data_IF_565278046160
#
_entry.id   IF_565278046160
#
_cell.length_a   1.000
_cell.length_b   1.000
_cell.length_c   1.000
_cell.angle_alpha   90.00
_cell.angle_beta   90.00
_cell.angle_gamma   90.00
#
_symmetry.space_group_name_H-M   'P 1'
#
loop_
_entity.id
_entity.type
_entity.pdbx_description
1 polymer ?
#
# COMPACT_ATOMS: atom_id res chain seq x y z
N UNK A 1 -20.77 31.69 -0.51
CA UNK A 1 -20.01 31.10 0.41
C UNK A 1 -19.20 30.29 -0.89
N UNK A 2 -18.27 30.48 -1.34
CA UNK A 2 -17.19 29.64 -2.00
C UNK A 2 -16.94 29.32 -1.43
N UNK A 3 -17.25 27.64 -0.96
CA UNK A 3 -16.88 26.14 -0.31
C UNK A 3 -15.72 26.12 -0.10
N UNK A 4 -14.38 26.84 -1.25
CA UNK A 4 -13.37 26.63 -1.58
C UNK A 4 -12.88 27.60 -1.53
N UNK A 5 -12.68 28.99 -0.37
CA UNK A 5 -11.96 29.64 -0.49
C UNK A 5 -10.38 29.63 -0.87
N UNK A 6 -9.38 30.59 -1.35
CA UNK A 6 -8.10 29.95 -1.75
C UNK A 6 -7.21 30.25 -0.25
N UNK A 7 -6.93 29.24 0.14
CA UNK A 7 -6.45 29.60 1.49
C UNK A 7 -4.84 29.94 1.07
N UNK A 8 -4.59 31.38 1.71
CA UNK A 8 -3.57 31.41 1.70
C UNK A 8 -2.34 31.64 2.59
N UNK A 9 -1.38 30.63 2.33
CA UNK A 9 -0.58 30.35 3.89
C UNK A 9 -0.03 31.19 4.66
N UNK A 10 0.40 32.88 3.57
CA UNK A 10 0.90 33.44 4.27
C UNK A 10 -0.28 34.19 5.27
N UNK A 11 -1.74 34.25 4.95
CA UNK A 11 -2.17 34.68 5.60
C UNK A 11 -2.28 33.77 7.02
N UNK A 12 -2.52 32.21 7.04
CA UNK A 12 -2.42 31.92 8.18
C UNK A 12 -1.22 31.67 9.14
N UNK A 13 -0.06 31.92 8.73
CA UNK A 13 0.71 32.45 9.16
C UNK A 13 1.26 33.67 9.47
N UNK A 14 1.16 34.53 10.00
CA UNK A 14 1.68 35.83 10.30
C UNK A 14 2.81 35.95 10.52
N UNK A 15 3.30 36.87 9.90
CA UNK A 15 4.76 36.94 9.67
C UNK A 15 5.46 37.30 11.04
N UNK A 16 6.45 35.88 11.29
CA UNK A 16 7.05 36.27 12.78
C UNK A 16 6.34 35.40 13.50
N UNK A 17 5.29 34.69 13.48
CA UNK A 17 4.20 33.84 14.82
C UNK A 17 5.89 33.18 15.26
N UNK A 18 6.88 32.80 14.44
CA UNK A 18 7.51 31.99 15.22
C UNK A 18 8.41 32.37 16.86
N UNK A 19 8.38 33.96 16.69
CA UNK A 19 9.07 34.70 17.88
C UNK A 19 7.92 34.82 18.78
N UNK A 20 7.02 34.25 18.97
CA UNK A 20 5.87 34.26 20.46
C UNK A 20 5.46 32.49 20.43
N UNK A 21 6.24 31.66 19.55
CA UNK A 21 6.03 29.95 19.78
C UNK A 21 6.70 29.22 20.86
N UNK A 22 6.20 28.57 21.29
CA UNK A 22 6.63 27.55 22.43
C UNK A 22 8.07 26.64 21.37
N UNK A 23 8.66 26.43 21.68
CA UNK A 23 10.10 25.60 21.24
C UNK A 23 9.99 24.07 21.92
N UNK A 24 10.49 23.09 21.01
CA UNK A 24 10.43 22.18 21.26
C UNK A 24 11.34 21.16 20.73
N UNK A 25 12.51 20.93 21.06
CA UNK A 25 14.28 20.45 20.87
C UNK A 25 14.29 21.30 19.53
N UNK A 26 14.21 22.87 19.43
CA UNK A 26 14.35 23.66 18.44
C UNK A 26 13.29 24.08 17.28
N UNK A 27 12.13 23.31 17.67
CA UNK A 27 11.00 22.98 16.65
C UNK A 27 10.34 24.27 16.80
N UNK A 28 9.73 25.24 16.55
CA UNK A 28 8.52 26.46 16.74
C UNK A 28 7.33 25.65 16.93
N UNK A 29 6.66 25.56 17.92
CA UNK A 29 5.25 24.81 18.25
C UNK A 29 4.20 26.29 18.18
N UNK A 30 3.32 26.31 16.91
CA UNK A 30 2.36 27.02 16.92
C UNK A 30 1.16 26.62 17.88
N UNK A 31 0.17 27.61 18.92
CA UNK A 31 -0.22 27.19 19.92
C UNK A 31 -1.63 26.69 19.35
N UNK A 32 -2.00 27.27 18.62
CA UNK A 32 -3.70 26.01 18.21
C UNK A 32 -2.97 24.78 17.47
N UNK A 33 -1.93 24.08 16.75
CA UNK A 33 -1.51 23.10 17.07
C UNK A 33 -1.72 22.17 18.04
N UNK A 34 -1.35 22.65 19.04
CA UNK A 34 -1.98 21.60 20.76
C UNK A 34 -3.28 21.54 21.09
N UNK A 35 -4.08 22.31 20.11
CA UNK A 35 -5.70 22.21 20.54
C UNK A 35 -6.37 21.11 20.34
N UNK A 36 -7.14 20.22 20.99
CA UNK A 36 -8.32 19.13 20.10
C UNK A 36 -9.38 20.14 19.51
N UNK A 37 -10.29 19.60 18.42
CA UNK A 37 -11.63 19.98 18.59
C UNK A 37 -12.15 20.72 19.28
N UNK A 38 -12.49 20.52 20.58
CA UNK A 38 -13.44 21.05 21.76
C UNK A 38 -12.85 21.98 22.38
N UNK A 39 -11.67 22.39 22.61
CA UNK A 39 -10.35 23.33 23.25
C UNK A 39 -10.78 24.22 22.01
N UNK A 40 -10.38 24.08 20.89
CA UNK A 40 -10.47 25.06 20.00
C UNK A 40 -11.88 26.27 19.87
N UNK A 41 -12.91 25.26 19.79
CA UNK A 41 -14.24 25.51 19.99
C UNK A 41 -14.32 26.82 21.28
N UNK A 42 -14.11 25.92 22.59
CA UNK A 42 -13.92 26.69 23.87
C UNK A 42 -13.33 27.74 23.67
N UNK A 43 -12.01 28.54 23.36
CA UNK A 43 -11.32 29.58 23.25
C UNK A 43 -11.97 30.55 22.37
N UNK A 44 -13.00 30.46 21.34
CA UNK A 44 -13.48 31.12 20.48
C UNK A 44 -14.27 32.33 21.36
N UNK A 45 -13.91 33.79 21.21
CA UNK A 45 -14.70 34.61 21.51
C UNK A 45 -16.39 34.69 21.46
N UNK A 46 -17.07 35.07 22.33
CA UNK A 46 -18.78 34.65 22.55
C UNK A 46 -19.21 35.01 21.12
N UNK A 47 -19.07 35.34 19.93
CA UNK A 47 -19.37 35.85 18.77
C UNK A 47 -20.37 34.33 18.50
N UNK A 48 -21.51 34.39 17.86
CA UNK A 48 -22.16 32.78 17.65
C UNK A 48 -21.97 32.67 16.33
N UNK A 49 -21.48 34.00 15.63
CA UNK A 49 -21.03 33.55 13.93
C UNK A 49 -19.70 32.40 13.80
N UNK A 50 -18.50 33.23 14.63
CA UNK A 50 -17.98 32.63 14.06
C UNK A 50 -17.61 30.64 15.14
N UNK A 51 -18.64 30.55 16.25
CA UNK A 51 -18.74 29.00 16.83
C UNK A 51 -19.04 28.46 16.10
N UNK A 52 -20.70 28.71 14.92
CA UNK A 52 -21.23 28.15 14.16
C UNK A 52 -20.07 28.01 12.99
N UNK A 53 -19.42 28.37 12.59
CA UNK A 53 -18.08 28.31 11.27
C UNK A 53 -17.13 27.42 12.13
N UNK A 54 -16.67 27.57 12.82
CA UNK A 54 -15.79 26.54 13.37
C UNK A 54 -16.34 25.23 13.90
N UNK A 55 -17.75 24.92 14.25
CA UNK A 55 -18.23 23.73 14.72
C UNK A 55 -18.66 22.97 13.49
N UNK A 56 -19.42 23.91 12.22
CA UNK A 56 -19.55 23.27 10.98
C UNK A 56 -18.42 22.38 10.20
N UNK A 57 -17.33 23.33 10.05
CA UNK A 57 -15.93 22.60 9.63
C UNK A 57 -15.53 21.47 10.04
N UNK A 58 -16.09 21.13 11.84
CA UNK A 58 -15.53 20.02 12.57
C UNK A 58 -16.36 19.15 12.29
N UNK A 59 -17.80 19.42 12.21
CA UNK A 59 -18.38 18.64 11.97
C UNK A 59 -19.12 17.76 10.61
N UNK A 60 -18.52 18.46 9.72
CA UNK A 60 -18.35 18.24 8.13
C UNK A 60 -17.23 17.13 8.20
N UNK A 61 -16.10 17.50 8.80
CA UNK A 61 -15.21 16.31 8.59
C UNK A 61 -15.51 14.70 9.02
N UNK A 62 -16.00 14.82 10.23
CA UNK A 62 -16.56 13.17 11.05
C UNK A 62 -17.10 12.80 10.32
N UNK A 63 -17.41 12.40 8.78
CA UNK A 63 -18.25 11.28 8.65
C UNK A 63 -16.85 10.52 7.95
N UNK A 64 -16.01 11.62 7.25
CA UNK A 64 -15.19 11.22 6.67
C UNK A 64 -14.15 9.85 7.30
N UNK A 65 -13.51 10.44 8.60
CA UNK A 65 -12.61 9.29 9.52
C UNK A 65 -13.61 8.22 10.16
N UNK A 66 -15.21 8.29 9.76
CA UNK A 66 -15.65 7.15 10.08
C UNK A 66 -15.62 6.08 9.24
N UNK A 67 -16.39 6.52 7.65
CA UNK A 67 -16.32 6.03 6.68
C UNK A 67 -14.50 5.35 6.33
N UNK A 68 -13.57 5.64 6.55
CA UNK A 68 -12.06 5.64 5.97
C UNK A 68 -11.53 4.23 7.66
N UNK A 69 -12.47 4.67 8.61
CA UNK A 69 -12.42 3.54 9.75
C UNK A 69 -12.94 2.74 9.65
N UNK A 70 -14.29 2.38 9.08
CA UNK A 70 -15.02 1.29 8.52
C UNK A 70 -13.95 0.59 7.46
N UNK A 71 -13.65 0.88 6.80
CA UNK A 71 -12.63 0.45 5.57
C UNK A 71 -11.61 -0.16 6.22
N UNK A 72 -10.54 0.54 6.93
CA UNK A 72 -9.28 -0.12 7.43
C UNK A 72 -9.62 -0.85 8.57
N UNK A 73 -10.79 -1.09 9.00
CA UNK A 73 -10.98 -2.23 10.20
C UNK A 73 -11.46 -3.58 9.36
N UNK A 74 -12.31 -3.46 8.41
CA UNK A 74 -12.52 -4.44 7.26
C UNK A 74 -11.13 -4.95 6.77
N UNK A 75 -10.64 -3.71 6.27
CA UNK A 75 -8.96 -4.30 5.61
C UNK A 75 -7.77 -4.88 7.05
N UNK A 76 -8.10 -4.63 8.12
CA UNK A 76 -7.67 -5.24 9.37
C UNK A 76 -8.06 -6.88 9.42
N UNK A 77 -9.38 -6.80 9.15
CA UNK A 77 -9.89 -8.57 9.85
C UNK A 77 -9.28 -9.13 8.51
N UNK A 78 -9.54 -8.66 7.43
CA UNK A 78 -9.53 -9.72 6.12
C UNK A 78 -7.80 -9.62 6.12
N UNK A 79 -6.84 -8.81 6.58
CA UNK A 79 -5.25 -8.94 6.47
C UNK A 79 -5.05 -10.03 7.60
N UNK A 80 -5.22 -9.91 8.59
CA UNK A 80 -5.63 -11.15 10.31
C UNK A 80 -5.80 -12.51 9.50
N UNK A 81 -6.53 -12.36 8.86
CA UNK A 81 -7.07 -13.84 8.09
C UNK A 81 -6.31 -14.04 7.15
N UNK A 82 -5.48 -13.77 6.14
CA UNK A 82 -4.74 -13.73 5.04
C UNK A 82 -3.32 -14.38 6.33
N UNK A 83 -2.86 -13.34 7.34
CA UNK A 83 -1.76 -13.87 7.69
C UNK A 83 -2.07 -15.09 8.83
N UNK A 84 -2.99 -15.26 9.04
CA UNK A 84 -3.20 -16.21 9.99
C UNK A 84 -2.73 -18.06 8.94
N UNK A 85 -3.62 -17.79 8.09
CA UNK A 85 -3.61 -18.79 6.56
C UNK A 85 -2.39 -19.06 5.84
N UNK A 86 -1.63 -17.52 6.03
CA UNK A 86 0.07 -17.73 5.48
C UNK A 86 1.05 -17.51 6.28
N UNK A 87 1.23 -17.39 7.05
CA UNK A 87 2.71 -16.76 8.18
C UNK A 87 3.70 -16.42 7.25
N UNK A 88 4.16 -17.19 6.52
CA UNK A 88 5.52 -17.21 5.85
C UNK A 88 5.43 -15.66 4.59
N UNK A 89 3.78 -15.46 4.39
CA UNK A 89 4.42 -14.80 2.98
C UNK A 89 4.27 -12.92 3.56
N UNK A 90 4.88 -12.22 3.22
CA UNK A 90 5.50 -11.36 3.27
C UNK A 90 4.78 -10.16 3.22
N UNK A 91 4.11 -10.39 1.72
CA UNK A 91 2.73 -9.45 1.27
C UNK A 91 1.75 -9.29 2.58
N UNK A 92 0.97 -10.60 2.90
CA UNK A 92 -0.35 -10.32 4.28
C UNK A 92 0.30 -9.24 5.07
N UNK A 93 1.81 -9.52 5.76
CA UNK A 93 2.09 -8.91 7.02
C UNK A 93 2.36 -7.38 6.63
N UNK A 94 2.49 -6.60 5.41
CA UNK A 94 2.61 -5.32 5.04
C UNK A 94 0.75 -4.72 4.67
N UNK A 95 0.16 -5.59 4.73
CA UNK A 95 -1.56 -5.40 4.49
C UNK A 95 -1.85 -5.18 5.75
N UNK A 96 -1.42 -5.78 6.94
CA UNK A 96 -1.61 -5.96 8.30
C UNK A 96 -1.34 -4.70 9.25
N UNK A 97 0.23 -4.18 8.67
CA UNK A 97 0.68 -3.07 9.04
C UNK A 97 -0.08 -2.25 8.59
N UNK A 98 -0.21 -2.15 7.36
CA UNK A 98 -0.89 -0.73 6.74
C UNK A 98 -2.06 -0.13 7.69
N UNK A 99 -3.01 -1.45 7.65
CA UNK A 99 -4.65 -1.62 8.07
C UNK A 99 -4.42 -1.16 9.19
N UNK A 100 -3.76 -1.75 10.09
CA UNK A 100 -3.20 -1.54 11.82
C UNK A 100 -3.03 -0.33 12.10
N UNK A 101 -2.03 0.35 11.23
CA UNK A 101 -2.02 2.00 11.31
C UNK A 101 -3.08 3.03 10.74
N UNK A 102 -3.67 2.71 10.21
CA UNK A 102 -4.70 3.34 9.24
C UNK A 102 -5.69 3.18 10.38
N UNK A 103 -6.52 1.82 10.97
CA UNK A 103 -7.01 2.44 12.32
C UNK A 103 -6.75 2.96 13.28
N UNK A 104 -5.70 2.96 13.77
CA UNK A 104 -4.81 3.77 14.63
C UNK A 104 -5.14 5.50 14.45
N UNK A 105 -4.57 5.54 13.04
CA UNK A 105 -5.15 6.70 12.84
C UNK A 105 -6.64 7.41 12.65
N UNK A 106 -7.66 6.47 11.97
CA UNK A 106 -8.66 6.83 12.23
C UNK A 106 -9.31 6.91 13.37
N UNK A 107 -9.14 6.03 14.94
CA UNK A 107 -9.44 5.91 16.15
C UNK A 107 -8.86 7.36 16.62
N UNK A 108 -7.67 8.12 16.03
CA UNK A 108 -7.60 9.35 17.02
C UNK A 108 -7.94 10.44 16.42
N UNK A 109 -8.08 9.91 15.20
CA UNK A 109 -9.04 11.71 14.20
C UNK A 109 -10.51 11.45 14.64
N UNK A 110 -10.86 10.12 15.09
CA UNK A 110 -12.34 10.09 15.82
C UNK A 110 -12.52 11.03 17.02
N UNK A 111 -11.52 10.59 17.86
CA UNK A 111 -10.97 11.05 19.34
C UNK A 111 -10.73 12.31 19.82
N UNK A 112 -10.26 12.84 18.36
CA UNK A 112 -9.80 14.42 18.65
C UNK A 112 -11.53 15.60 18.46
N UNK A 113 -12.73 14.84 18.22
CA UNK A 113 -13.56 15.44 18.35
C UNK A 113 -13.97 15.12 19.85
N UNK A 114 -13.14 14.91 20.50
CA UNK A 114 -14.04 14.53 21.99
C UNK A 114 -12.91 15.41 22.77
N UNK A 115 -13.73 16.00 24.06
CA UNK A 115 -13.13 16.73 25.29
C UNK A 115 -11.99 15.74 25.96
N UNK A 116 -10.64 16.25 25.40
CA UNK A 116 -9.29 15.53 26.41
C UNK A 116 -8.81 14.43 25.15
N UNK A 117 -9.33 14.72 24.00
CA UNK A 117 -8.93 14.39 22.79
C UNK A 117 -7.62 14.65 22.44
N UNK A 118 -6.80 13.66 21.45
CA UNK A 118 -5.52 13.94 20.85
C UNK A 118 -5.74 15.80 20.31
N UNK A 119 -4.41 16.29 20.70
CA UNK A 119 -4.48 17.56 19.48
C UNK A 119 -4.03 17.43 18.49
N UNK A 120 -4.28 18.25 17.82
CA UNK A 120 -4.20 18.57 16.31
C UNK A 120 -3.01 18.02 15.56
N UNK A 121 -1.63 18.67 16.59
CA UNK A 121 -0.37 18.00 16.18
C UNK A 121 -0.36 16.52 16.20
N UNK A 122 -0.68 16.02 17.39
CA UNK A 122 -0.44 14.44 17.43
C UNK A 122 -1.36 13.52 16.08
N UNK A 123 -2.26 14.11 15.56
CA UNK A 123 -3.58 14.07 14.28
C UNK A 123 -2.75 13.94 13.30
N UNK A 124 -1.81 14.86 12.67
CA UNK A 124 -0.89 14.85 11.76
C UNK A 124 0.48 14.33 11.78
N UNK A 125 0.78 14.19 13.28
CA UNK A 125 2.00 13.51 12.97
C UNK A 125 1.21 11.77 12.95
N UNK A 126 0.44 11.48 13.43
CA UNK A 126 0.28 9.94 13.44
C UNK A 126 -0.22 9.47 12.08
N UNK A 127 -0.56 11.18 11.05
CA UNK A 127 -1.30 10.93 9.89
C UNK A 127 -0.04 10.47 8.96
N UNK A 128 1.08 11.65 8.90
CA UNK A 128 2.40 11.70 8.84
C UNK A 128 3.12 10.43 8.77
N UNK A 129 3.36 9.73 9.91
CA UNK A 129 3.49 8.54 10.12
C UNK A 129 3.11 7.22 9.23
N UNK A 130 1.64 7.14 9.51
CA UNK A 130 1.03 6.09 8.47
C UNK A 130 1.27 6.17 7.38
N UNK A 131 1.27 7.40 6.81
CA UNK A 131 1.24 7.55 5.29
C UNK A 131 2.73 7.13 4.47
N UNK A 132 3.92 7.34 5.29
CA UNK A 132 4.85 6.41 5.26
C UNK A 132 5.03 4.97 5.64
N UNK A 133 4.57 4.54 6.45
CA UNK A 133 4.57 3.26 7.01
C UNK A 133 3.66 2.52 5.28
N UNK A 134 2.55 2.88 5.10
CA UNK A 134 1.86 2.62 3.62
C UNK A 134 3.16 2.52 2.44
N UNK A 135 3.76 4.00 2.88
CA UNK A 135 4.32 3.99 1.23
C UNK A 135 5.39 2.71 1.41
N UNK A 136 6.24 2.71 2.03
CA UNK A 136 7.34 1.64 2.91
C UNK A 136 6.82 -0.13 2.45
N UNK A 137 5.54 -0.08 2.53
CA UNK A 137 4.99 -1.47 2.85
C UNK A 137 4.43 -1.83 1.31
N UNK A 138 3.49 -1.06 0.48
CA UNK A 138 3.56 -0.73 -0.90
C UNK A 138 4.70 -1.00 -1.67
N UNK A 139 5.58 -0.23 -1.68
CA UNK A 139 6.88 0.00 -2.22
C UNK A 139 7.66 -1.73 -1.98
N UNK A 140 8.12 -2.02 -0.62
CA UNK A 140 8.44 -3.42 -0.78
C UNK A 140 7.55 -4.77 -1.56
N UNK A 141 5.82 -4.58 -1.11
CA UNK A 141 5.70 -5.86 -2.05
C UNK A 141 5.88 -5.04 -3.34
N UNK A 142 5.99 -4.22 -4.12
CA UNK A 142 6.00 -4.25 -5.28
C UNK A 142 7.01 -4.78 -5.67
N UNK A 143 8.35 -4.63 -4.78
CA UNK A 143 9.87 -4.45 -4.80
C UNK A 143 10.06 -6.01 -4.55
N UNK A 144 9.34 -6.81 -3.69
CA UNK A 144 9.58 -8.08 -3.71
C UNK A 144 8.77 -9.14 -4.84
N UNK A 145 7.96 -8.39 -5.38
CA UNK A 145 7.23 -9.16 -6.55
C UNK A 145 7.93 -9.08 -7.62
N UNK A 146 8.44 -7.82 -8.21
CA UNK A 146 9.38 -7.54 -9.45
C UNK A 146 10.92 -8.32 -9.05
N UNK A 147 11.46 -8.66 -8.06
CA UNK A 147 12.79 -9.42 -7.61
C UNK A 147 12.49 -10.82 -7.77
N UNK A 148 11.51 -11.27 -7.58
CA UNK A 148 11.05 -12.18 -8.00
C UNK A 148 10.62 -12.89 -9.36
N UNK A 149 10.48 -11.88 -10.48
CA UNK A 149 9.56 -12.43 -11.56
C UNK A 149 11.18 -11.51 -12.42
N UNK A 150 11.51 -11.31 -11.97
CA UNK A 150 13.31 -11.11 -12.74
C UNK A 150 14.61 -11.73 -12.32
N UNK A 151 13.68 -13.32 -11.66
CA UNK A 151 14.72 -14.18 -11.64
C UNK A 151 15.59 -13.85 -10.27
N UNK A 152 15.33 -12.88 -9.34
CA UNK A 152 15.93 -12.63 -8.46
C UNK A 152 17.32 -12.10 -8.34
N UNK A 153 17.17 -10.95 -9.72
CA UNK A 153 18.00 -9.76 -9.99
C UNK A 153 18.42 -8.95 -8.82
N UNK A 154 19.54 -9.25 -8.20
CA UNK A 154 20.16 -8.68 -7.29
C UNK A 154 19.94 -6.75 -7.10
N UNK A 155 20.60 -6.68 -8.81
CA UNK A 155 20.51 -4.96 -9.03
C UNK A 155 19.35 -4.23 -8.74
N UNK A 156 18.03 -4.75 -9.16
CA UNK A 156 16.90 -4.56 -8.90
C UNK A 156 16.51 -4.11 -7.80
N UNK A 157 17.32 -5.06 -6.86
CA UNK A 157 16.79 -5.33 -5.06
C UNK A 157 17.26 -3.49 -4.24
N UNK A 158 18.75 -3.97 -4.92
CA UNK A 158 19.61 -2.79 -4.64
C UNK A 158 18.81 -1.05 -4.85
N UNK A 159 19.17 -0.96 -6.04
CA UNK A 159 18.08 -0.05 -6.56
C UNK A 159 16.67 0.50 -5.77
N UNK A 160 15.80 -0.70 -5.73
CA UNK A 160 14.55 -0.39 -5.37
C UNK A 160 15.03 -0.11 -3.39
N UNK A 161 15.60 -0.59 -3.17
CA UNK A 161 15.98 -0.17 -1.75
C UNK A 161 15.95 1.17 -1.67
N UNK A 162 17.43 1.60 -2.35
CA UNK A 162 17.83 2.85 -1.91
C UNK A 162 16.88 4.08 -2.71
N UNK A 163 16.07 3.71 -3.69
CA UNK A 163 14.47 4.40 -3.77
C UNK A 163 14.12 4.39 -2.66
N UNK A 164 13.79 3.13 -1.76
CA UNK A 164 12.43 3.84 -0.20
C UNK A 164 13.33 4.25 0.40
N UNK A 165 14.43 4.20 0.82
CA UNK A 165 15.21 4.68 1.87
C UNK A 165 14.76 6.42 1.80
N UNK A 166 14.42 7.40 1.01
CA UNK A 166 14.44 8.73 1.23
C UNK A 166 12.77 8.84 1.71
N UNK A 167 11.96 7.70 1.99
CA UNK A 167 10.96 7.78 2.79
C UNK A 167 10.18 8.31 3.70
N UNK A 168 11.16 7.84 4.46
CA UNK A 168 11.19 8.58 6.34
C UNK A 168 11.09 9.94 5.95
N UNK A 169 11.90 10.45 5.22
CA UNK A 169 12.12 12.05 5.26
C UNK A 169 10.63 12.46 5.32
N UNK A 170 9.85 11.94 4.86
CA UNK A 170 8.39 12.69 5.09
C UNK A 170 8.06 12.68 6.12
N UNK A 171 8.10 12.09 7.29
CA UNK A 171 7.92 11.79 8.53
C UNK A 171 8.62 13.18 9.25
N UNK A 172 9.85 13.66 9.06
CA UNK A 172 10.65 14.68 8.89
C UNK A 172 10.02 15.87 9.19
N UNK A 173 9.51 15.98 7.37
CA UNK A 173 8.96 17.79 7.07
C UNK A 173 7.56 17.72 7.95
N UNK A 174 6.84 16.72 8.11
CA UNK A 174 5.60 16.21 8.83
C UNK A 174 5.94 17.09 10.57
N UNK A 175 7.20 16.40 10.90
CA UNK A 175 7.58 16.75 11.99
C UNK A 175 7.64 17.91 12.59
N UNK A 176 8.49 18.39 11.58
CA UNK A 176 8.64 19.79 11.75
C UNK A 176 7.82 21.06 11.05
N UNK A 177 6.70 21.03 10.49
CA UNK A 177 5.96 21.48 9.65
C UNK A 177 4.91 21.99 10.69
N UNK A 178 4.83 23.45 10.81
CA UNK A 178 3.65 24.31 11.91
C UNK A 178 2.33 23.51 11.45
N UNK A 179 1.87 23.31 12.54
CA UNK A 179 0.35 22.74 12.55
C UNK A 179 -0.58 23.89 13.59
N UNK A 180 -1.70 24.21 12.47
CA UNK A 180 -2.79 24.87 13.05
C UNK A 180 -4.19 24.61 12.74
N UNK A 181 -5.14 25.13 13.76
CA UNK A 181 -6.57 24.88 13.53
C UNK A 181 -7.04 26.10 12.68
N UNK A 182 -7.62 26.41 11.66
CA UNK A 182 -8.30 26.76 10.63
C UNK A 182 -9.58 26.87 10.66
N UNK A 183 -10.58 28.37 10.62
CA UNK A 183 -11.81 28.24 10.70
C UNK A 183 -12.99 27.25 9.89
N UNK A 184 -12.02 27.69 8.65
CA UNK A 184 -12.74 26.67 7.64
C UNK A 184 -12.50 25.36 7.11
N UNK A 185 -11.29 24.63 7.57
CA UNK A 185 -10.40 23.69 7.16
C UNK A 185 -10.14 22.98 8.46
N UNK A 186 -10.75 23.01 9.41
CA UNK A 186 -10.55 22.33 10.64
C UNK A 186 -8.56 22.05 11.20
N UNK A 187 -8.16 21.20 11.16
CA UNK A 187 -6.71 20.72 11.76
C UNK A 187 -5.70 20.78 10.35
N UNK A 188 -4.64 21.71 10.50
CA UNK A 188 -4.33 21.57 8.46
C UNK A 188 -2.71 21.56 9.24
N UNK A 189 -1.82 20.87 8.40
CA UNK A 189 -0.07 20.94 8.69
C UNK A 189 -0.34 22.10 7.68
N UNK A 190 1.33 22.97 7.98
CA UNK A 190 1.27 24.38 6.94
C UNK A 190 2.48 23.91 6.41
N UNK A 191 2.77 22.43 5.54
CA UNK A 191 4.15 22.90 4.88
C UNK A 191 4.83 23.59 4.06
N UNK A 192 6.10 23.49 3.83
CA UNK A 192 6.68 24.88 2.77
C UNK A 192 6.07 24.35 1.66
N UNK A 193 5.88 25.41 0.35
CA UNK A 193 5.67 24.75 -0.43
C UNK A 193 6.44 24.27 -1.52
N UNK A 194 7.60 23.58 -1.61
CA UNK A 194 8.30 22.90 -2.20
C UNK A 194 7.97 21.06 -2.15
N UNK A 195 7.09 21.41 -0.69
CA UNK A 195 7.07 20.01 -0.12
C UNK A 195 6.30 18.82 -1.21
N UNK A 196 5.30 19.06 -1.80
CA UNK A 196 4.49 17.96 -2.46
C UNK A 196 5.62 17.69 -3.58
N UNK A 197 6.62 18.50 -4.43
CA UNK A 197 7.30 18.28 -5.23
C UNK A 197 8.28 17.78 -4.71
N UNK A 198 8.98 17.83 -3.49
CA UNK A 198 9.76 16.89 -2.93
C UNK A 198 9.32 15.32 -3.22
N UNK A 199 8.22 15.58 -2.82
CA UNK A 199 7.56 14.51 -2.38
C UNK A 199 7.30 13.69 -3.50
N UNK A 200 6.42 14.25 -4.36
CA UNK A 200 6.29 13.73 -6.04
C UNK A 200 7.43 13.04 -6.33
N UNK A 201 8.54 14.02 -6.48
CA UNK A 201 9.96 14.01 -6.89
C UNK A 201 11.03 12.59 -5.91
N UNK A 202 10.73 12.63 -5.30
CA UNK A 202 10.96 10.81 -4.21
C UNK A 202 10.37 9.63 -4.72
N UNK A 203 8.51 9.62 -4.96
CA UNK A 203 7.38 8.75 -5.56
C UNK A 203 7.31 8.42 -6.46
N UNK A 204 8.44 9.54 -7.82
CA UNK A 204 8.29 9.54 -8.85
C UNK A 204 9.17 8.22 -9.84
N UNK A 205 10.21 8.11 -9.23
CA UNK A 205 11.52 7.26 -9.27
C UNK A 205 11.34 5.81 -9.28
N UNK A 206 9.98 5.60 -7.75
CA UNK A 206 10.05 4.22 -7.38
C UNK A 206 9.05 4.08 -8.26
N UNK A 207 7.85 4.55 -8.65
CA UNK A 207 7.13 4.09 -10.15
C UNK A 207 7.29 4.30 -10.96
N UNK A 208 8.25 4.78 -11.73
CA UNK A 208 8.76 4.09 -12.82
C UNK A 208 9.43 3.58 -12.94
N UNK A 209 10.69 3.00 -11.73
CA UNK A 209 11.51 2.03 -11.63
C UNK A 209 10.30 0.29 -11.78
N UNK A 210 8.86 0.41 -11.10
CA UNK A 210 7.92 -0.51 -10.89
C UNK A 210 7.15 -0.74 -12.28
N UNK A 211 6.84 0.50 -13.02
CA UNK A 211 6.31 0.46 -14.34
C UNK A 211 6.57 -0.41 -15.17
N UNK A 212 8.08 0.01 -15.28
CA UNK A 212 9.16 -0.75 -16.33
C UNK A 212 9.48 -1.73 -16.23
N UNK A 213 9.60 -2.42 -14.60
CA UNK A 213 10.02 -3.79 -14.45
C UNK A 213 8.21 -4.96 -14.45
N UNK A 214 7.32 -3.80 -14.27
CA UNK A 214 5.97 -4.96 -14.89
C UNK A 214 5.97 -4.58 -16.44
N UNK A 215 6.03 -3.53 -17.28
CA UNK A 215 5.84 -3.93 -18.29
C UNK A 215 6.65 -4.37 -19.01
N UNK A 216 7.62 -4.84 -18.48
CA UNK A 216 9.08 -5.70 -19.32
C UNK A 216 8.48 -7.10 -19.18
N UNK A 217 7.73 -7.69 -17.86
CA UNK A 217 6.79 -8.65 -17.55
C UNK A 217 6.26 -9.41 -18.58
N UNK A 218 5.15 -8.11 -18.89
CA UNK A 218 3.77 -7.94 -19.79
C UNK A 218 4.27 -8.27 -20.77
N UNK A 219 5.39 -7.65 -21.75
CA UNK A 219 5.88 -7.62 -22.73
C UNK A 219 6.43 -9.34 -23.29
N UNK A 220 7.12 -9.90 -22.20
CA UNK A 220 7.81 -10.59 -22.30
C UNK A 220 6.41 -11.97 -22.33
N UNK A 221 5.81 -12.38 -21.34
CA UNK A 221 4.39 -13.28 -21.15
C UNK A 221 3.26 -12.82 -22.67
N UNK A 222 3.28 -12.15 -22.78
CA UNK A 222 2.32 -11.78 -24.25
C UNK A 222 3.28 -12.15 -25.93
N UNK A 223 4.65 -12.04 -25.58
CA UNK A 223 5.51 -12.72 -26.61
C UNK A 223 5.35 -14.20 -26.34
N UNK A 224 5.40 -15.05 -25.92
CA UNK A 224 5.64 -16.22 -24.92
C UNK A 224 4.40 -16.97 -24.91
N UNK A 225 2.93 -16.66 -24.61
CA UNK A 225 1.82 -17.26 -24.42
C UNK A 225 1.10 -17.17 -25.19
N UNK A 226 1.06 -16.17 -26.32
CA UNK A 226 -0.67 -16.06 -27.10
C UNK A 226 -1.22 -15.14 -26.44
N UNK A 227 -1.98 -15.08 -26.83
CA UNK A 227 -3.28 -13.81 -26.63
C UNK A 227 -4.31 -14.69 -25.34
N UNK A 228 -4.41 -15.85 -25.40
CA UNK A 228 -5.53 -16.62 -24.43
C UNK A 228 -5.02 -16.90 -22.91
N UNK A 229 -3.87 -17.35 -23.25
CA UNK A 229 -3.11 -17.74 -22.12
C UNK A 229 -2.96 -16.24 -21.43
N UNK A 230 -2.46 -15.18 -22.10
CA UNK A 230 -2.22 -13.99 -21.57
C UNK A 230 -3.51 -13.15 -21.06
N UNK A 231 -4.70 -13.15 -21.25
CA UNK A 231 -5.97 -12.70 -20.90
C UNK A 231 -6.26 -13.46 -19.51
N UNK A 232 -6.18 -14.20 -19.62
CA UNK A 232 -6.21 -15.13 -18.04
C UNK A 232 -4.91 -14.84 -17.04
N UNK A 233 -4.00 -14.75 -17.40
CA UNK A 233 -2.97 -14.06 -16.56
C UNK A 233 -3.40 -12.27 -16.53
N UNK A 234 -3.26 -11.34 -16.94
CA UNK A 234 -3.51 -10.25 -16.94
C UNK A 234 -5.06 -10.14 -15.97
N UNK A 235 -5.69 -10.93 -16.16
CA UNK A 235 -7.31 -10.70 -15.33
C UNK A 235 -6.67 -10.47 -13.49
N UNK A 236 -5.74 -11.87 -13.21
CA UNK A 236 -5.50 -12.07 -12.01
C UNK A 236 -4.64 -11.02 -11.23
N UNK A 237 -3.78 -10.34 -11.69
CA UNK A 237 -2.64 -9.53 -10.74
C UNK A 237 -2.16 -8.43 -11.46
N UNK A 238 -1.79 -8.84 -13.10
CA UNK A 238 -1.60 -7.36 -13.33
C UNK A 238 -2.07 -5.61 -13.51
N UNK A 239 -3.43 -6.23 -13.66
CA UNK A 239 -4.51 -5.73 -13.76
C UNK A 239 -4.59 -4.46 -12.58
N UNK A 240 -4.53 -5.56 -11.13
CA UNK A 240 -4.38 -4.63 -9.82
C UNK A 240 -3.18 -3.86 -9.78
N UNK A 241 -1.79 -4.45 -9.80
CA UNK A 241 -0.52 -3.69 -9.56
C UNK A 241 -0.68 -2.42 -10.70
N UNK A 242 -1.20 -2.25 -11.60
CA UNK A 242 -1.63 -1.15 -12.79
C UNK A 242 -2.22 -0.17 -12.44
N UNK A 243 -3.39 -0.79 -11.42
CA UNK A 243 -4.20 -0.04 -10.94
C UNK A 243 -3.94 1.02 -9.98
N UNK A 244 -2.76 0.09 -8.43
CA UNK A 244 -2.21 0.64 -7.82
C UNK A 244 -1.16 2.11 -8.32
N UNK A 245 -0.14 1.43 -9.23
CA UNK A 245 0.70 2.59 -9.89
C UNK A 245 -0.31 3.88 -10.64
N UNK A 246 -1.16 3.41 -11.25
CA UNK A 246 -1.88 4.99 -11.91
C UNK A 246 -2.43 5.24 -10.65
N UNK A 247 -3.40 4.81 -9.88
CA UNK A 247 -4.12 5.74 -8.46
C UNK A 247 -3.08 6.37 -8.21
N UNK A 248 -1.63 6.11 -7.15
CA UNK A 248 -0.94 6.76 -7.19
C UNK A 248 0.09 8.12 -7.62
N UNK A 249 0.07 7.57 -9.05
CA UNK A 249 0.43 8.47 -9.84
C UNK A 249 -0.40 9.46 -10.14
N UNK A 250 -1.70 9.81 -10.16
CA UNK A 250 -2.78 10.99 -10.33
C UNK A 250 -2.80 11.26 -9.20
N UNK A 251 -2.95 10.88 -8.32
CA UNK A 251 -3.37 11.53 -6.65
C UNK A 251 -1.62 12.29 -6.34
N UNK A 252 -0.34 11.68 -6.71
CA UNK A 252 0.43 12.44 -6.65
C UNK A 252 0.65 13.75 -7.62
N UNK A 253 0.23 13.89 -8.78
CA UNK A 253 0.07 15.15 -9.93
C UNK A 253 -0.73 16.12 -9.00
N UNK A 254 -2.39 15.16 -8.68
CA UNK A 254 -2.87 16.35 -8.02
C UNK A 254 -2.23 16.71 -6.92
N UNK A 255 -1.84 16.46 -5.96
CA UNK A 255 -1.11 16.98 -4.59
C UNK A 255 0.08 17.66 -5.19
N UNK A 256 0.85 17.77 -5.99
CA UNK A 256 1.75 18.30 -6.23
C UNK A 256 1.64 19.68 -7.29
N UNK A 257 0.32 19.78 -8.04
CA UNK A 257 -0.02 20.90 -8.57
C UNK A 257 -1.00 21.85 -7.64
N UNK A 258 -1.17 21.43 -6.23
CA UNK A 258 -2.02 21.81 -5.49
C UNK A 258 -3.14 21.99 -5.62
N UNK A 259 -4.10 21.59 -6.56
CA UNK A 259 -5.21 21.64 -7.10
C UNK A 259 -6.31 21.73 -6.07
N UNK A 260 -6.47 21.37 -5.05
CA UNK A 260 -7.27 21.87 -3.78
C UNK A 260 -6.72 22.90 -2.82
N UNK A 261 -5.33 23.22 -3.45
CA UNK A 261 -4.54 24.39 -2.37
C UNK A 261 -4.03 23.71 -1.61
N UNK A 262 -4.56 24.03 -0.04
CA UNK A 262 -3.82 23.31 1.42
C UNK A 262 -4.86 22.16 1.29
N UNK A 263 -5.95 21.69 0.75
CA UNK A 263 -6.90 20.80 1.02
C UNK A 263 -6.11 19.61 0.26
N UNK A 264 -4.97 19.79 -0.79
CA UNK A 264 -4.63 18.95 -1.78
C UNK A 264 -3.87 17.57 -1.02
N UNK A 265 -3.43 18.14 0.60
CA UNK A 265 -2.92 16.63 1.41
C UNK A 265 -4.15 16.01 1.43
N UNK A 266 -4.92 16.04 1.25
CA UNK A 266 -6.12 14.83 1.22
C UNK A 266 -6.14 14.08 -0.09
N UNK A 267 -5.59 14.23 -1.08
CA UNK A 267 -5.10 12.87 -2.08
C UNK A 267 -3.81 12.54 -1.71
N UNK A 268 -3.37 12.79 -0.44
CA UNK A 268 -2.42 11.93 0.05
C UNK A 268 -3.19 11.23 0.72
N UNK A 269 -4.15 10.79 1.37
CA UNK A 269 -4.88 9.88 2.29
C UNK A 269 -5.86 9.09 1.73
N UNK A 270 -6.56 9.34 0.59
CA UNK A 270 -7.03 8.93 -0.58
C UNK A 270 -6.56 8.05 -0.85
N UNK A 271 -5.08 8.34 -1.78
CA UNK A 271 -4.18 7.32 -2.10
C UNK A 271 -3.83 6.19 -1.26
N UNK A 272 -3.63 6.69 0.13
CA UNK A 272 -3.68 5.62 1.16
C UNK A 272 -4.94 4.39 1.26
N UNK A 273 -5.88 5.11 1.37
CA UNK A 273 -7.18 4.19 1.03
C UNK A 273 -7.46 3.52 0.49
N UNK A 274 -6.94 3.84 -1.25
CA UNK A 274 -7.12 3.34 -2.36
C UNK A 274 -6.15 2.63 -2.45
N UNK A 275 -4.86 2.57 -2.15
CA UNK A 275 -3.94 1.43 -2.31
C UNK A 275 -4.03 0.63 -1.21
N UNK A 276 -4.35 0.87 -0.07
CA UNK A 276 -4.93 -0.19 1.31
C UNK A 276 -5.96 -1.61 0.58
N UNK A 277 -6.72 -1.03 -0.24
CA UNK A 277 -7.61 -1.55 -0.53
C UNK A 277 -7.29 -2.57 -2.25
N UNK A 278 -6.68 -1.74 -2.99
CA UNK A 278 -6.07 -2.73 -3.62
C UNK A 278 -4.73 -3.75 -3.77
N UNK A 279 -4.33 -3.55 -2.20
CA UNK A 279 -3.20 -4.08 -2.12
C UNK A 279 -4.14 -5.56 -1.30
N UNK A 280 -5.12 -5.23 -1.10
CA UNK A 280 -5.72 -6.42 -0.24
C UNK A 280 -6.48 -7.40 -1.18
N UNK A 281 -7.32 -6.35 -1.94
CA UNK A 281 -7.79 -6.72 -3.27
C UNK A 281 -6.89 -8.15 -3.99
N UNK A 282 -5.37 -7.46 -4.46
CA UNK A 282 -4.74 -8.08 -5.01
C UNK A 282 -4.17 -9.58 -4.43
N UNK A 283 -4.04 -9.46 -3.08
CA UNK A 283 -3.53 -10.49 -2.27
C UNK A 283 -4.89 -11.40 -1.98
N UNK A 284 -6.11 -11.37 -2.27
CA UNK A 284 -6.72 -12.23 -1.73
C UNK A 284 -7.23 -12.70 -3.15
N UNK A 285 -7.36 -11.82 -4.60
CA UNK A 285 -7.07 -12.66 -5.98
C UNK A 285 -6.00 -13.63 -5.94
N UNK A 286 -4.56 -13.45 -5.56
CA UNK A 286 -3.55 -14.79 -5.69
C UNK A 286 -3.88 -15.65 -4.91
N UNK A 287 -4.42 -15.55 -4.19
CA UNK A 287 -5.38 -16.76 -3.13
C UNK A 287 -6.08 -17.48 -3.91
N UNK A 288 -7.14 -17.37 -4.59
CA UNK A 288 -8.04 -17.79 -5.06
C UNK A 288 -7.40 -18.65 -6.36
N UNK A 289 -6.51 -17.88 -7.07
CA UNK A 289 -5.71 -18.66 -7.99
C UNK A 289 -4.87 -19.13 -8.15
N UNK A 290 -4.42 -19.60 -6.80
CA UNK A 290 -3.18 -20.90 -6.07
C UNK A 290 -4.31 -21.77 -5.54
N UNK A 291 -5.13 -21.92 -5.15
CA UNK A 291 -6.38 -22.86 -4.91
C UNK A 291 -6.48 -23.58 -6.25
N UNK A 292 -7.40 -22.83 -7.06
CA UNK A 292 -7.79 -23.35 -8.07
C UNK A 292 -6.56 -24.40 -8.76
N UNK A 293 -5.52 -24.09 -8.66
CA UNK A 293 -4.49 -24.57 -9.67
C UNK A 293 -4.28 -26.13 -9.23
N UNK A 294 -4.47 -26.06 -7.74
CA UNK A 294 -4.44 -27.62 -6.85
C UNK A 294 -5.51 -28.32 -7.14
N UNK A 295 -6.42 -28.01 -7.51
CA UNK A 295 -7.46 -29.05 -7.20
C UNK A 295 -7.76 -29.48 -9.20
N UNK A 296 -7.19 -28.58 -9.64
CA UNK A 296 -6.70 -29.26 -11.57
C UNK A 296 -5.89 -30.36 -11.56
N UNK A 297 -4.86 -29.93 -10.74
CA UNK A 297 -3.47 -31.22 -10.59
C UNK A 297 -4.44 -32.41 -10.03
N UNK A 298 -5.26 -32.33 -8.86
CA UNK A 298 -5.55 -33.53 -8.21
C UNK A 298 -6.56 -34.19 -9.72
N UNK A 299 -7.55 -33.53 -9.99
CA UNK A 299 -8.55 -34.14 -10.96
C UNK A 299 -7.98 -34.98 -12.35
N UNK A 300 -6.74 -34.40 -12.52
CA UNK A 300 -5.61 -35.10 -13.64
C UNK A 300 -5.23 -36.06 -13.29
N UNK A 301 -4.73 -35.86 -11.93
CA UNK A 301 -3.89 -37.45 -11.38
C UNK A 301 -5.02 -38.28 -11.55
N UNK A 302 -6.00 -38.24 -11.23
CA UNK A 302 -7.02 -39.16 -10.77
C UNK A 302 -7.21 -39.93 -12.54
N UNK A 303 -7.27 -39.11 -13.21
CA UNK A 303 -8.07 -39.70 -14.68
C UNK A 303 -6.88 -40.24 -15.52
N UNK A 304 -5.59 -39.59 -15.45
CA UNK A 304 -4.32 -40.43 -15.59
C UNK A 304 -4.02 -41.75 -15.10
N UNK A 305 -4.54 -42.18 -13.46
CA UNK A 305 -4.47 -43.63 -12.90
C UNK A 305 -5.48 -44.30 -13.38
N UNK A 306 -6.37 -43.69 -13.79
CA UNK A 306 -7.51 -44.53 -14.38
C UNK A 306 -7.23 -45.33 -15.72
N UNK A 307 -6.63 -44.48 -16.26
CA UNK A 307 -6.36 -44.88 -17.91
C UNK A 307 -4.79 -45.79 -17.75
N UNK A 308 -3.78 -45.69 -16.87
CA UNK A 308 -2.91 -46.79 -16.59
C UNK A 308 -3.41 -48.04 -16.13
N UNK A 309 -4.48 -48.08 -15.47
CA UNK A 309 -4.94 -49.32 -14.92
C UNK A 309 -4.89 -50.20 -16.36
N UNK A 310 -5.96 -49.59 -17.37
CA UNK A 310 -6.09 -50.19 -18.15
C UNK A 310 -4.87 -50.91 -19.13
N UNK A 311 -4.01 -50.01 -19.46
CA UNK A 311 -3.02 -50.26 -20.17
C UNK A 311 -1.76 -51.56 -19.35
N UNK A 312 -1.47 -51.36 -17.94
CA UNK A 312 -0.73 -52.49 -17.41
C UNK A 312 -1.14 -53.52 -17.70
N UNK A 313 -2.56 -54.22 -17.89
CA UNK A 313 -2.48 -55.30 -18.31
C UNK A 313 -2.44 -56.14 -19.71
N UNK A 314 -1.93 -54.81 -20.39
CA UNK A 314 -1.26 -55.15 -21.96
C UNK A 314 -0.14 -55.80 -22.06
N UNK A 315 0.48 -54.81 -21.39
CA UNK A 315 2.13 -54.30 -21.15
C UNK A 315 3.04 -55.35 -20.49
N UNK A 316 2.21 -56.11 -19.59
CA UNK A 316 2.84 -56.73 -18.94
C UNK A 316 3.30 -58.21 -18.97
N UNK A 317 2.30 -58.35 -20.08
CA UNK A 317 2.51 -59.72 -21.13
C UNK A 317 3.99 -59.56 -21.95
N UNK A 318 4.30 -58.75 -22.19
CA UNK A 318 5.56 -58.20 -23.32
C UNK A 318 7.13 -58.32 -22.99
N UNK A 319 6.67 -57.54 -21.81
CA UNK A 319 8.35 -57.18 -20.40
C UNK A 319 9.30 -58.25 -20.28
N UNK A 320 8.57 -59.08 -19.65
CA UNK A 320 9.00 -60.18 -18.80
C UNK A 320 10.08 -60.80 -20.36
N UNK A 321 9.94 -60.86 -21.26
CA UNK A 321 10.59 -61.68 -22.09
C UNK A 321 11.67 -61.26 -22.66
N UNK A 322 12.38 -60.00 -22.82
CA UNK A 322 13.22 -59.10 -22.84
C UNK A 322 14.02 -59.28 -22.00
N UNK A 323 13.57 -58.84 -20.45
CA UNK A 323 14.73 -58.79 -19.54
C UNK A 323 15.54 -60.10 -19.42
N UNK A 324 14.86 -61.03 -19.69
CA UNK A 324 15.37 -62.57 -19.03
C UNK A 324 16.92 -62.97 -20.20
N UNK A 325 16.57 -62.88 -21.58
CA UNK A 325 18.14 -62.01 -22.69
C UNK A 325 19.06 -61.12 -22.30
N UNK A 326 18.84 -60.03 -21.76
CA UNK A 326 19.54 -59.01 -21.77
C UNK A 326 20.54 -59.62 -20.59
N UNK A 327 19.86 -60.37 -19.74
CA UNK A 327 20.54 -61.19 -18.20
C UNK A 327 21.72 -62.09 -18.46
N UNK A 328 21.50 -62.98 -19.71
CA UNK A 328 22.60 -63.97 -20.36
C UNK A 328 23.41 -63.58 -21.10
N UNK A 329 23.39 -62.38 -21.51
CA UNK A 329 24.61 -61.91 -22.51
C UNK A 329 25.77 -61.55 -21.06
N UNK A 330 25.24 -60.92 -19.94
CA UNK A 330 25.80 -60.17 -19.25
C UNK A 330 26.81 -60.94 -18.50
N UNK A 331 26.84 -61.98 -18.58
CA UNK A 331 27.45 -63.03 -17.37
C UNK A 331 27.98 -64.18 -18.51
N UNK A 332 28.35 -63.52 -19.84
CA UNK A 332 29.29 -64.44 -20.40
C UNK A 332 30.78 -63.97 -20.55
N UNK A 333 30.57 -62.26 -20.58
CA UNK A 333 31.44 -60.99 -20.55
C UNK A 333 32.57 -61.49 -19.18
N UNK A 334 31.93 -61.75 -18.21
CA UNK A 334 33.02 -62.08 -16.50
C UNK A 334 33.23 -63.02 -16.77
N UNK A 335 32.96 -64.22 -17.48
CA UNK A 335 33.79 -65.72 -17.40
C UNK A 335 35.02 -65.39 -18.32
N UNK A 336 35.37 -64.64 -19.04
CA UNK A 336 36.85 -64.26 -19.71
C UNK A 336 37.64 -63.68 -19.86
N UNK A 337 37.69 -62.74 -18.71
CA UNK A 337 38.65 -62.29 -17.79
C UNK A 337 38.84 -62.67 -16.55
N UNK A 338 38.80 -64.27 -15.85
CA UNK A 338 39.51 -64.78 -15.12
C UNK A 338 40.10 -66.64 -15.65
#
# INVERSE_FOLDING_TARGET
MSFFGTFDRDELLKDGWEKDATFQWGIPLHPQGELNAIDYLAQTPASPDEIRTRAFSIFMQLPFPIIINYIFMRNLAVSIRMVYQRPEAFAPWCCLLQASVGVIYTVNALLYAFPGGPSCRHAVWIVGVGITISQLCVGATLLQKAYIVHHRNKRLLVLGITLLLPQPLIIYFVWISPVIMAPPAGCLACYPHYFPWVKFAMDMPINILFSVAFISVVYRQYRQFGTAAWARLVRNGIRTMCLIVISNFVCMICAAFEVLSLLSQMFMLIDWIITSLLMIHHCENMRVSSAATKDSHKADGRGIFSHIETETSVFERHSSDENLRARRAGRKFFQMIR
#
